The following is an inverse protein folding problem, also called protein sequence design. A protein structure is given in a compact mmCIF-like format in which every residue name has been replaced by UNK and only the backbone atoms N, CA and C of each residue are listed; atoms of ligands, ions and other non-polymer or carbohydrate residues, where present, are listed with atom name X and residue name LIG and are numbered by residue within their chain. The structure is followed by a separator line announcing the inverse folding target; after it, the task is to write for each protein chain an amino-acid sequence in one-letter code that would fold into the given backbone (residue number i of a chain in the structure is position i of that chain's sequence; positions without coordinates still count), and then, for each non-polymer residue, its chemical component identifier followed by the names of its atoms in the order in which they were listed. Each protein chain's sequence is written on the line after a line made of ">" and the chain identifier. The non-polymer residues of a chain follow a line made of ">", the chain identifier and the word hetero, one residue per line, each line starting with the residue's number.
data_IF_699510945655
#
_entry.id   IF_699510945655
#
_cell.length_a   1.000
_cell.length_b   1.000
_cell.length_c   1.000
_cell.angle_alpha   90.00
_cell.angle_beta   90.00
_cell.angle_gamma   90.00
#
_symmetry.space_group_name_H-M   'P 1'
#
loop_
_entity.id
_entity.type
_entity.pdbx_description
1 polymer ?
#
# COMPACT_ATOMS: atom_id res chain seq x y z
N UNK A 1 -56.55 19.81 39.37
CA UNK A 1 -56.18 18.38 38.78
C UNK A 1 -55.55 18.65 37.80
N UNK A 2 -54.33 17.64 37.61
CA UNK A 2 -53.46 18.02 36.64
C UNK A 2 -54.64 17.32 35.18
N UNK A 3 -54.50 17.77 34.17
CA UNK A 3 -55.02 17.65 32.79
C UNK A 3 -53.55 17.42 31.85
N UNK A 4 -53.05 16.44 31.64
CA UNK A 4 -52.50 15.99 30.48
C UNK A 4 -52.50 16.26 28.96
N UNK A 5 -51.80 17.10 28.06
CA UNK A 5 -51.84 17.20 26.69
C UNK A 5 -51.38 15.81 26.28
N UNK A 6 -52.04 15.05 24.65
CA UNK A 6 -51.12 14.64 23.93
C UNK A 6 -51.76 14.98 22.41
N UNK A 7 -50.56 14.95 22.18
CA UNK A 7 -50.56 15.00 20.22
C UNK A 7 -51.66 13.97 19.97
N UNK A 8 -52.66 14.44 18.95
CA UNK A 8 -53.87 13.92 18.23
C UNK A 8 -53.51 12.79 17.15
N UNK A 9 -52.22 12.95 16.86
CA UNK A 9 -51.89 12.24 15.37
C UNK A 9 -51.44 10.40 16.02
N UNK A 10 -49.96 11.32 17.01
CA UNK A 10 -49.11 9.89 17.30
C UNK A 10 -49.53 9.59 18.85
N UNK A 11 -50.63 10.48 19.87
CA UNK A 11 -50.54 10.44 21.19
C UNK A 11 -49.41 10.26 22.07
N UNK A 12 -48.79 11.48 21.77
CA UNK A 12 -47.27 11.10 22.34
C UNK A 12 -47.61 12.72 23.06
N UNK A 13 -47.49 12.61 24.82
CA UNK A 13 -47.29 13.27 25.76
C UNK A 13 -46.47 14.52 25.58
N UNK A 14 -47.58 15.90 25.96
CA UNK A 14 -47.16 17.09 25.17
C UNK A 14 -46.50 17.91 26.54
N UNK A 15 -47.71 18.57 27.13
CA UNK A 15 -48.10 19.31 28.43
C UNK A 15 -48.48 18.77 29.40
N UNK A 16 -48.63 19.03 31.01
CA UNK A 16 -49.70 19.25 32.10
C UNK A 16 -49.68 20.51 32.37
N UNK A 17 -51.40 20.41 32.49
CA UNK A 17 -51.45 22.20 32.90
C UNK A 17 -52.79 21.50 34.13
N UNK A 18 -53.11 23.06 34.88
CA UNK A 18 -54.51 22.72 35.81
C UNK A 18 -55.61 22.76 34.79
N UNK A 19 -56.42 21.57 34.92
CA UNK A 19 -57.74 21.94 34.81
C UNK A 19 -58.56 22.67 35.38
N UNK A 20 -59.48 23.33 34.49
CA UNK A 20 -60.23 24.47 35.24
C UNK A 20 -61.38 23.57 35.44
N UNK A 21 -62.27 24.51 36.63
CA UNK A 21 -63.57 23.53 37.24
C UNK A 21 -64.29 24.14 35.89
N UNK A 22 -65.60 23.13 36.02
CA UNK A 22 -66.80 23.34 34.86
C UNK A 22 -67.67 24.42 36.44
N UNK A 23 -68.07 25.64 35.25
CA UNK A 23 -68.74 26.49 36.35
C UNK A 23 -69.85 26.03 36.66
N UNK A 24 -70.86 25.43 36.13
CA UNK A 24 -71.91 24.64 36.23
C UNK A 24 -72.00 23.17 37.34
N UNK A 25 -70.66 22.61 37.36
CA UNK A 25 -70.62 21.84 38.48
C UNK A 25 -69.05 21.76 39.40
N UNK A 26 -69.55 21.74 40.74
CA UNK A 26 -68.20 21.93 41.46
C UNK A 26 -67.14 20.64 41.61
N UNK A 27 -67.98 19.78 41.01
CA UNK A 27 -66.65 18.30 41.32
C UNK A 27 -66.62 17.42 39.97
N UNK A 28 -66.66 18.43 38.51
CA UNK A 28 -66.30 18.40 37.28
C UNK A 28 -65.16 19.07 36.69
N UNK A 29 -64.40 18.52 36.16
CA UNK A 29 -63.50 19.49 35.22
C UNK A 29 -63.59 19.79 33.85
N UNK A 30 -63.18 20.92 33.40
CA UNK A 30 -63.22 21.21 31.42
C UNK A 30 -61.76 20.30 31.37
N UNK A 31 -61.97 19.13 30.70
CA UNK A 31 -61.08 18.47 29.36
C UNK A 31 -60.74 19.04 28.39
N UNK A 32 -60.34 19.60 27.91
CA UNK A 32 -59.99 20.24 26.46
C UNK A 32 -59.95 18.95 25.65
N UNK A 33 -60.40 19.19 24.24
CA UNK A 33 -59.71 17.72 23.63
C UNK A 33 -58.15 17.31 23.19
N UNK A 34 -57.91 16.09 23.48
CA UNK A 34 -56.57 15.73 23.39
C UNK A 34 -56.05 15.83 24.81
N UNK A 35 -56.77 15.58 25.66
CA UNK A 35 -56.25 15.91 27.11
C UNK A 35 -57.02 14.98 27.64
N UNK A 36 -56.20 13.97 29.09
CA UNK A 36 -56.91 13.29 29.53
C UNK A 36 -56.44 13.58 31.55
N UNK A 37 -57.41 13.27 32.43
CA UNK A 37 -57.22 13.21 33.91
C UNK A 37 -56.33 11.97 34.36
N UNK A 38 -56.16 11.28 33.47
CA UNK A 38 -55.87 9.97 33.80
C UNK A 38 -53.95 10.80 34.53
N UNK A 39 -53.55 10.64 35.59
CA UNK A 39 -52.04 10.52 35.63
C UNK A 39 -50.94 9.98 35.07
N UNK A 40 -49.87 10.24 35.01
CA UNK A 40 -48.85 10.03 34.02
C UNK A 40 -48.40 8.98 34.77
N UNK A 41 -47.67 8.22 34.20
CA UNK A 41 -47.09 6.97 34.83
C UNK A 41 -45.89 7.41 35.13
N UNK A 42 -44.74 6.56 35.89
CA UNK A 42 -43.37 6.57 36.44
C UNK A 42 -43.16 6.61 34.46
N UNK A 43 -42.05 7.66 34.25
CA UNK A 43 -41.08 7.46 33.22
C UNK A 43 -40.05 7.32 33.34
N UNK A 44 -39.52 5.73 33.11
CA UNK A 44 -38.01 5.88 33.10
C UNK A 44 -36.87 6.30 31.94
N UNK A 45 -36.03 6.27 32.99
CA UNK A 45 -34.64 7.62 31.60
C UNK A 45 -34.82 6.89 30.22
N UNK A 46 -34.55 7.88 29.55
CA UNK A 46 -34.89 7.17 27.73
C UNK A 46 -36.44 6.60 27.61
N UNK A 47 -37.38 7.66 28.03
CA UNK A 47 -38.62 6.97 27.81
C UNK A 47 -39.91 8.06 27.65
N UNK A 48 -40.84 8.11 26.88
CA UNK A 48 -41.59 8.92 26.68
C UNK A 48 -42.97 8.31 26.81
N UNK A 49 -44.11 9.16 27.41
CA UNK A 49 -45.87 8.61 27.64
C UNK A 49 -46.34 8.77 26.22
N UNK A 50 -46.57 7.48 25.64
CA UNK A 50 -47.78 7.35 24.65
C UNK A 50 -49.13 7.76 25.13
N UNK A 51 -50.63 8.20 24.93
CA UNK A 51 -51.79 8.09 25.10
C UNK A 51 -52.18 7.19 24.09
N UNK A 52 -52.58 6.12 24.46
CA UNK A 52 -52.91 4.86 23.27
C UNK A 52 -54.39 4.05 23.54
N UNK A 53 -55.04 4.23 23.07
CA UNK A 53 -56.15 3.20 23.28
C UNK A 53 -56.83 3.09 24.92
N UNK A 54 -57.38 4.57 25.66
CA UNK A 54 -57.32 5.07 26.75
C UNK A 54 -56.43 4.49 27.93
N UNK A 55 -54.87 4.18 27.60
CA UNK A 55 -54.39 4.67 28.46
C UNK A 55 -53.05 4.85 28.26
N UNK A 56 -51.92 5.29 29.22
CA UNK A 56 -50.36 5.93 28.89
C UNK A 56 -49.92 4.81 29.03
N UNK A 57 -49.07 4.65 27.86
CA UNK A 57 -47.72 3.73 27.48
C UNK A 57 -46.40 4.34 27.14
N UNK A 58 -45.17 3.81 27.96
CA UNK A 58 -44.27 4.11 28.07
C UNK A 58 -43.69 3.54 27.02
N UNK A 59 -43.04 4.92 25.72
CA UNK A 59 -41.92 4.27 25.09
C UNK A 59 -40.38 4.68 24.88
N UNK A 60 -39.71 4.25 23.74
CA UNK A 60 -38.74 4.41 24.15
C UNK A 60 -37.85 6.25 23.74
N UNK A 61 -37.39 6.78 24.16
CA UNK A 61 -37.18 8.03 23.27
C UNK A 61 -35.77 8.00 23.77
N UNK A 62 -35.02 8.18 22.43
CA UNK A 62 -33.35 8.85 22.17
C UNK A 62 -33.71 9.82 21.48
N UNK A 63 -33.79 10.45 21.70
CA UNK A 63 -33.88 12.08 20.90
C UNK A 63 -33.17 12.74 21.47
N UNK A 64 -31.85 13.67 21.51
CA UNK A 64 -30.55 14.54 21.52
C UNK A 64 -29.80 13.39 21.89
N UNK A 65 -29.62 11.93 21.78
CA UNK A 65 -28.64 10.82 22.29
C UNK A 65 -27.46 11.10 21.18
N UNK A 66 -26.59 10.99 21.35
CA UNK A 66 -25.16 10.44 20.52
C UNK A 66 -25.60 9.00 19.95
N UNK A 67 -25.73 8.68 18.59
CA UNK A 67 -26.16 7.18 18.51
C UNK A 67 -25.07 7.24 16.71
N UNK A 68 -25.13 6.20 16.65
CA UNK A 68 -24.06 5.42 15.43
C UNK A 68 -24.24 4.36 14.77
N UNK A 69 -24.60 4.53 13.58
CA UNK A 69 -24.56 4.23 12.82
C UNK A 69 -24.41 2.55 12.75
N UNK A 70 -24.87 1.49 12.62
CA UNK A 70 -24.09 0.05 12.96
C UNK A 70 -24.16 -0.47 11.25
N UNK A 71 -24.42 -0.03 10.18
CA UNK A 71 -23.22 -0.13 9.28
C UNK A 71 -22.03 0.50 8.73
N UNK A 72 -22.12 1.95 8.58
CA UNK A 72 -21.01 2.68 8.80
C UNK A 72 -19.85 2.96 10.09
N UNK A 73 -20.58 3.23 11.31
CA UNK A 73 -20.06 4.25 12.17
C UNK A 73 -20.21 5.27 12.39
N UNK A 74 -21.02 5.97 11.34
CA UNK A 74 -20.90 7.11 11.14
C UNK A 74 -21.57 7.91 12.28
N UNK A 75 -21.99 8.64 12.83
CA UNK A 75 -23.09 9.53 13.79
C UNK A 75 -24.37 9.38 13.04
N UNK A 76 -25.50 9.26 14.31
CA UNK A 76 -26.82 9.23 13.75
C UNK A 76 -27.81 9.75 14.62
N UNK A 77 -28.97 10.09 14.37
CA UNK A 77 -29.84 10.93 15.37
C UNK A 77 -31.26 10.13 15.01
N UNK A 78 -31.72 10.26 16.51
CA UNK A 78 -33.21 9.85 16.43
C UNK A 78 -34.32 11.56 17.00
N UNK A 79 -35.24 11.77 15.98
CA UNK A 79 -35.29 12.94 16.28
C UNK A 79 -37.49 12.78 17.17
N UNK A 80 -37.43 11.67 16.95
CA UNK A 80 -38.78 11.43 16.94
C UNK A 80 -38.57 10.45 18.53
N UNK A 81 -39.58 10.36 19.25
CA UNK A 81 -39.98 9.52 20.73
C UNK A 81 -40.92 8.70 20.38
N UNK A 82 -40.51 7.29 21.05
CA UNK A 82 -41.36 5.90 20.42
C UNK A 82 -40.04 5.17 19.56
N UNK A 83 -39.13 5.27 19.15
CA UNK A 83 -38.51 4.69 17.96
C UNK A 83 -36.95 4.51 19.49
N UNK A 84 -36.71 3.22 19.04
CA UNK A 84 -35.62 2.45 19.17
C UNK A 84 -34.62 2.37 18.50
N UNK A 85 -33.45 2.74 18.76
CA UNK A 85 -32.53 2.72 18.13
C UNK A 85 -31.77 1.36 16.86
N UNK A 86 -32.10 -0.13 17.70
CA UNK A 86 -31.98 -1.15 16.99
C UNK A 86 -32.77 -1.47 15.94
N UNK A 87 -34.11 -0.80 15.58
CA UNK A 87 -34.72 -0.83 15.01
C UNK A 87 -34.63 -0.27 13.39
N UNK A 88 -33.75 0.81 14.06
CA UNK A 88 -33.35 1.79 12.70
C UNK A 88 -31.74 2.03 12.65
N UNK A 89 -31.20 0.62 13.07
CA UNK A 89 -29.83 0.12 13.07
C UNK A 89 -28.87 1.03 13.45
N UNK A 90 -28.74 1.62 14.59
CA UNK A 90 -28.71 2.31 15.15
C UNK A 90 -28.50 1.91 16.84
N UNK A 91 -26.88 2.64 17.11
CA UNK A 91 -26.36 2.05 18.99
C UNK A 91 -25.55 2.93 19.68
N UNK A 92 -25.83 3.46 20.65
CA UNK A 92 -24.70 4.09 21.31
C UNK A 92 -23.46 3.77 21.45
N UNK A 93 -23.22 2.92 20.60
CA UNK A 93 -21.09 2.11 21.17
C UNK A 93 -20.65 2.82 19.88
N UNK A 94 -20.29 4.06 19.71
CA UNK A 94 -19.35 4.55 18.69
C UNK A 94 -18.36 3.03 18.23
N UNK A 95 -17.66 3.38 16.54
CA UNK A 95 -17.14 2.48 16.56
C UNK A 95 -15.73 2.40 16.42
N UNK A 96 -15.08 1.32 16.83
CA UNK A 96 -13.66 1.35 17.44
C UNK A 96 -12.65 1.82 16.27
N UNK A 97 -12.78 1.59 15.05
CA UNK A 97 -12.16 1.41 14.02
C UNK A 97 -12.59 1.30 12.74
N UNK A 98 -12.15 1.20 11.32
CA UNK A 98 -12.66 0.43 10.04
C UNK A 98 -12.39 -0.61 10.35
N UNK A 99 -11.85 -1.22 11.07
CA UNK A 99 -12.05 -2.48 11.12
C UNK A 99 -12.72 -3.57 11.73
N UNK A 100 -13.75 -2.73 12.56
CA UNK A 100 -14.74 -3.78 13.29
C UNK A 100 -15.93 -3.40 12.26
N UNK A 101 -16.84 -4.46 12.37
CA UNK A 101 -18.32 -4.65 11.96
C UNK A 101 -19.15 -4.71 13.00
N UNK A 102 -20.19 -4.51 12.92
CA UNK A 102 -21.46 -4.88 14.05
C UNK A 102 -22.26 -6.44 13.68
N UNK A 103 -22.06 -7.10 14.79
CA UNK A 103 -22.32 -8.05 14.79
C UNK A 103 -23.00 -8.50 16.16
N UNK A 104 -24.30 -8.87 16.71
CA UNK A 104 -24.40 -9.80 17.49
C UNK A 104 -24.48 -8.86 18.37
N UNK A 105 -25.22 -7.60 18.16
CA UNK A 105 -25.13 -6.31 18.73
C UNK A 105 -24.40 -5.91 19.75
N UNK A 106 -22.68 -5.83 19.10
CA UNK A 106 -21.57 -5.30 19.63
C UNK A 106 -20.40 -5.40 17.82
N UNK A 107 -19.99 -3.94 18.28
CA UNK A 107 -18.13 -4.35 17.23
C UNK A 107 -17.24 -5.17 17.28
N UNK A 108 -16.97 -5.96 16.36
CA UNK A 108 -16.39 -6.91 16.36
C UNK A 108 -15.28 -6.57 15.34
N UNK A 109 -13.94 -6.97 15.68
CA UNK A 109 -12.95 -7.18 14.32
C UNK A 109 -13.69 -8.28 13.23
N UNK A 110 -13.46 -7.58 11.72
CA UNK A 110 -13.18 -8.35 10.75
C UNK A 110 -11.99 -8.65 10.55
N UNK A 111 -11.36 -10.14 10.97
CA UNK A 111 -10.39 -10.25 10.43
C UNK A 111 -10.07 -10.09 8.70
N UNK A 112 -11.02 -10.04 7.86
CA UNK A 112 -11.03 -10.08 6.24
C UNK A 112 -10.32 -8.69 6.26
N UNK A 113 -10.66 -7.87 6.95
CA UNK A 113 -10.70 -6.41 6.95
C UNK A 113 -9.35 -6.08 7.28
N UNK A 114 -8.86 -6.59 8.23
CA UNK A 114 -7.40 -6.91 9.03
C UNK A 114 -6.25 -7.52 8.04
N UNK A 115 -6.72 -8.66 7.38
CA UNK A 115 -6.32 -9.43 6.89
C UNK A 115 -5.29 -8.47 5.03
N UNK A 116 -7.21 -7.86 4.62
CA UNK A 116 -6.71 -7.52 3.19
C UNK A 116 -5.96 -6.04 3.39
N UNK A 117 -5.99 -5.29 4.96
CA UNK A 117 -4.77 -4.17 4.90
C UNK A 117 -3.47 -4.60 5.64
N UNK A 118 -3.23 -5.65 5.99
CA UNK A 118 -1.91 -6.14 6.34
C UNK A 118 -1.19 -6.51 4.77
N UNK A 119 -2.16 -6.95 3.90
CA UNK A 119 -1.92 -7.53 2.92
C UNK A 119 -1.52 -6.10 1.74
N UNK A 120 -2.09 -4.92 1.56
CA UNK A 120 -2.68 -3.79 1.20
C UNK A 120 -0.68 -3.10 1.54
N UNK A 121 -0.53 -2.98 2.90
CA UNK A 121 0.27 -2.50 3.43
C UNK A 121 2.00 -2.92 2.60
N UNK A 122 1.87 -4.87 2.98
CA UNK A 122 3.04 -5.37 2.61
C UNK A 122 2.99 -5.13 0.93
N UNK A 123 1.96 -5.32 0.44
CA UNK A 123 2.52 -4.66 -1.18
C UNK A 123 2.61 -3.46 -1.48
N UNK A 124 2.07 -2.40 -0.75
CA UNK A 124 2.61 -0.95 -1.30
C UNK A 124 4.20 -1.22 -0.96
N UNK A 125 5.20 -1.79 0.16
CA UNK A 125 6.04 -1.74 0.63
C UNK A 125 7.05 -2.39 -0.64
N UNK A 126 6.15 -3.75 -1.06
CA UNK A 126 6.93 -4.78 -2.34
C UNK A 126 7.09 -3.58 -3.63
N UNK A 127 6.24 -2.75 -4.14
CA UNK A 127 6.16 -1.64 -4.70
C UNK A 127 7.31 -0.63 -4.75
N UNK A 128 7.53 -0.10 -3.73
CA UNK A 128 8.54 0.76 -3.25
C UNK A 128 9.81 0.08 -3.52
N UNK A 129 9.94 -0.73 -2.97
CA UNK A 129 11.48 -1.71 -3.36
C UNK A 129 11.55 -2.53 -4.65
N UNK A 130 10.48 -2.35 -5.52
CA UNK A 130 10.53 -3.10 -7.11
C UNK A 130 11.03 -1.71 -7.47
N UNK A 131 10.19 -0.51 -7.44
CA UNK A 131 10.69 0.67 -8.29
C UNK A 131 11.72 1.00 -7.92
N UNK A 132 12.55 1.18 -6.49
CA UNK A 132 14.11 1.74 -6.22
C UNK A 132 14.99 0.99 -7.28
N UNK A 133 14.82 -0.52 -7.15
CA UNK A 133 15.28 -1.35 -8.25
C UNK A 133 15.32 -1.32 -9.62
N UNK A 134 14.34 -1.02 -10.20
CA UNK A 134 14.27 -0.31 -11.52
C UNK A 134 14.57 0.22 -11.90
N UNK A 135 14.87 1.38 -11.15
CA UNK A 135 15.68 2.67 -11.16
C UNK A 135 17.06 2.67 -11.29
N UNK A 136 17.61 1.43 -10.35
CA UNK A 136 18.58 1.27 -10.68
C UNK A 136 19.39 0.58 -12.21
N UNK A 137 18.32 0.13 -12.45
CA UNK A 137 18.63 -0.66 -14.15
C UNK A 137 18.33 0.02 -15.06
N UNK A 138 17.85 1.51 -15.15
CA UNK A 138 16.95 2.23 -15.71
C UNK A 138 18.25 2.60 -16.80
N UNK A 139 17.52 2.52 -18.44
CA UNK A 139 18.84 2.93 -19.49
C UNK A 139 19.79 1.85 -19.30
N UNK A 140 20.30 0.57 -18.63
CA UNK A 140 21.33 -0.03 -19.01
C UNK A 140 20.75 -1.26 -20.20
N UNK A 141 19.51 -1.53 -20.07
CA UNK A 141 19.63 -2.71 -20.82
C UNK A 141 20.76 -2.65 -22.46
N UNK A 142 20.20 -1.58 -22.91
CA UNK A 142 20.46 -1.43 -24.15
C UNK A 142 22.33 -1.17 -24.15
N UNK A 143 22.82 -0.20 -23.05
CA UNK A 143 23.84 -0.27 -23.14
C UNK A 143 24.60 -2.02 -22.61
N UNK A 144 24.32 -2.49 -22.05
CA UNK A 144 24.53 -4.04 -21.81
C UNK A 144 24.44 -4.90 -23.14
N UNK A 145 23.33 -4.97 -23.84
CA UNK A 145 23.10 -5.49 -25.14
C UNK A 145 24.18 -5.00 -26.12
N UNK A 146 24.74 -3.75 -25.85
CA UNK A 146 25.57 -3.24 -26.89
C UNK A 146 27.44 -3.12 -26.06
N UNK A 147 27.68 -4.18 -24.90
CA UNK A 147 28.57 -4.14 -24.61
C UNK A 147 29.71 -3.17 -24.19
N UNK A 148 28.79 -1.96 -23.87
CA UNK A 148 28.90 -0.84 -23.26
C UNK A 148 29.56 -0.57 -21.91
N UNK A 149 28.82 -1.42 -21.20
CA UNK A 149 29.06 -1.36 -19.44
C UNK A 149 30.28 -2.15 -19.08
N UNK A 150 31.18 -1.39 -17.69
CA UNK A 150 32.13 -2.16 -17.13
C UNK A 150 31.70 -3.10 -16.23
N UNK A 151 32.51 -4.18 -16.21
CA UNK A 151 32.47 -5.64 -15.21
C UNK A 151 31.77 -4.96 -14.20
N UNK A 152 31.80 -4.18 -13.21
CA UNK A 152 31.13 -3.19 -12.20
C UNK A 152 29.65 -3.02 -12.31
N UNK A 153 30.09 -2.48 -13.04
CA UNK A 153 28.74 -1.53 -13.94
C UNK A 153 27.37 -3.10 -14.18
N UNK A 154 27.97 -3.88 -14.96
CA UNK A 154 27.40 -5.27 -15.27
C UNK A 154 27.18 -5.72 -13.98
N UNK A 155 27.66 -6.29 -12.88
CA UNK A 155 27.93 -7.01 -11.61
C UNK A 155 26.71 -6.13 -10.86
N UNK A 156 26.63 -5.06 -10.71
CA UNK A 156 25.45 -4.40 -10.20
C UNK A 156 24.26 -4.30 -11.07
N UNK A 157 24.13 -4.09 -12.25
CA UNK A 157 22.89 -4.50 -12.74
C UNK A 157 22.70 -6.00 -12.72
N UNK A 158 22.91 -6.83 -12.45
CA UNK A 158 22.89 -8.67 -12.04
C UNK A 158 22.49 -8.74 -11.09
N UNK A 159 23.29 -7.86 -9.93
CA UNK A 159 22.55 -7.98 -8.53
C UNK A 159 21.47 -7.17 -8.39
N UNK A 160 21.09 -6.07 -8.95
CA UNK A 160 19.96 -5.55 -8.66
C UNK A 160 18.91 -6.49 -9.65
N UNK A 161 19.07 -7.23 -10.83
CA UNK A 161 17.95 -7.92 -11.21
C UNK A 161 17.20 -9.23 -10.26
N UNK A 162 18.55 -9.52 -9.18
CA UNK A 162 18.42 -11.04 -9.06
C UNK A 162 17.72 -10.47 -7.59
N UNK A 163 17.76 -8.74 -7.09
CA UNK A 163 17.00 -8.67 -5.72
C UNK A 163 15.05 -8.48 -6.70
N UNK A 164 15.34 -8.07 -7.90
CA UNK A 164 13.72 -8.02 -8.35
C UNK A 164 12.98 -9.46 -8.43
N UNK A 165 13.89 -10.17 -8.92
CA UNK A 165 13.43 -11.70 -8.74
C UNK A 165 13.17 -11.90 -7.57
N UNK A 166 14.17 -12.17 -6.47
CA UNK A 166 14.03 -12.23 -5.00
C UNK A 166 12.66 -11.50 -4.41
N UNK A 167 12.20 -10.29 -4.56
CA UNK A 167 11.08 -9.85 -3.99
C UNK A 167 9.95 -10.51 -4.72
N UNK A 168 9.57 -11.13 -6.01
CA UNK A 168 8.69 -11.41 -6.56
C UNK A 168 8.38 -12.84 -5.77
N UNK A 169 9.58 -13.73 -5.69
CA UNK A 169 9.46 -14.88 -4.60
C UNK A 169 8.89 -14.39 -3.52
N UNK A 170 9.31 -13.77 -2.55
CA UNK A 170 8.84 -13.28 -1.37
C UNK A 170 7.10 -12.88 -1.46
N UNK A 171 6.63 -12.23 -2.62
CA UNK A 171 5.02 -12.15 -2.72
C UNK A 171 4.72 -13.62 -2.70
N UNK A 172 4.75 -14.13 -4.03
CA UNK A 172 4.89 -15.52 -4.04
C UNK A 172 4.75 -16.66 -2.97
N UNK A 173 5.21 -16.77 -2.15
CA UNK A 173 5.09 -17.23 -0.86
C UNK A 173 3.56 -17.49 -0.58
N UNK A 174 2.99 -18.68 0.22
CA UNK A 174 2.23 -19.32 0.68
C UNK A 174 1.66 -18.27 1.60
N UNK A 175 2.96 -18.19 2.94
CA UNK A 175 2.61 -17.13 3.79
C UNK A 175 2.50 -16.16 3.90
N UNK A 176 2.71 -15.46 2.70
CA UNK A 176 2.38 -13.98 2.56
C UNK A 176 1.18 -13.45 2.36
N UNK A 177 0.94 -12.15 3.55
CA UNK A 177 1.93 -11.40 4.17
C UNK A 177 2.40 -11.29 5.21
N UNK A 178 2.05 -12.78 5.65
CA UNK A 178 2.59 -13.25 7.13
C UNK A 178 3.90 -13.29 7.41
N UNK A 179 4.61 -13.12 7.92
CA UNK A 179 6.11 -13.57 8.49
C UNK A 179 7.12 -12.88 7.22
N UNK A 180 6.90 -11.65 6.82
CA UNK A 180 7.63 -11.34 5.46
C UNK A 180 9.03 -11.13 6.31
N UNK A 181 9.71 -11.87 5.10
CA UNK A 181 11.50 -11.41 5.48
C UNK A 181 11.53 -10.80 3.54
N UNK A 182 12.08 -9.61 4.04
CA UNK A 182 12.34 -8.80 2.34
C UNK A 182 13.95 -9.25 2.61
N UNK A 183 14.06 -9.17 0.96
CA UNK A 183 15.73 -9.49 0.61
C UNK A 183 16.64 -8.63 0.86
N UNK A 184 17.41 -8.46 1.36
CA UNK A 184 18.63 -6.98 1.71
C UNK A 184 19.30 -6.72 0.31
N UNK A 185 19.04 -5.57 0.01
CA UNK A 185 19.40 -4.26 -1.42
C UNK A 185 20.89 -4.96 -1.36
N UNK A 186 21.30 -5.06 -2.46
CA UNK A 186 22.75 -4.86 -3.10
C UNK A 186 23.50 -3.93 -2.77
N UNK A 187 24.80 -4.61 -2.08
CA UNK A 187 25.71 -3.57 -1.42
C UNK A 187 26.57 -3.43 -2.68
N UNK A 188 26.48 -1.94 -3.32
CA UNK A 188 27.90 -1.58 -4.09
C UNK A 188 29.51 -1.89 -3.17
N UNK A 189 29.95 -1.88 -2.37
CA UNK A 189 30.92 -2.14 -1.69
C UNK A 189 31.49 -3.71 -2.13
N UNK A 190 30.18 -4.93 -1.50
CA UNK A 190 30.26 -6.19 -1.82
C UNK A 190 30.23 -6.39 -3.46
N UNK A 191 29.75 -6.11 -3.86
CA UNK A 191 29.77 -6.07 -5.63
C UNK A 191 31.32 -5.78 -6.35
N UNK A 192 31.61 -4.73 -5.56
CA UNK A 192 32.97 -4.51 -6.11
C UNK A 192 34.35 -5.25 -5.61
N UNK A 193 34.10 -5.72 -4.47
CA UNK A 193 35.03 -6.67 -3.86
C UNK A 193 35.03 -8.05 -4.90
N UNK A 194 33.90 -8.46 -4.84
CA UNK A 194 33.60 -10.02 -5.83
C UNK A 194 34.08 -9.72 -7.31
N UNK A 195 33.74 -8.61 -8.39
CA UNK A 195 34.44 -7.95 -9.38
C UNK A 195 35.90 -8.12 -9.01
N UNK A 196 36.47 -7.91 -8.15
CA UNK A 196 37.56 -7.72 -8.07
C UNK A 196 38.60 -9.20 -8.28
N UNK A 197 37.90 -9.95 -7.23
CA UNK A 197 38.17 -11.12 -6.81
C UNK A 197 38.09 -11.94 -7.85
N UNK A 198 37.27 -11.89 -8.98
CA UNK A 198 36.82 -12.57 -9.61
C UNK A 198 37.74 -12.09 -11.32
N UNK A 199 38.05 -11.20 -11.02
CA UNK A 199 39.02 -10.59 -12.24
C UNK A 199 40.68 -11.22 -11.90
N UNK A 200 41.19 -11.24 -10.72
CA UNK A 200 42.12 -11.76 -10.27
C UNK A 200 41.87 -12.96 -10.55
N UNK A 201 40.95 -13.80 -10.12
CA UNK A 201 40.94 -15.45 -10.37
C UNK A 201 41.66 -15.32 -12.07
N UNK A 202 40.93 -14.86 -12.97
CA UNK A 202 40.76 -14.40 -14.49
C UNK A 202 41.94 -14.35 -14.80
N UNK A 203 42.86 -13.29 -14.47
CA UNK A 203 44.20 -13.00 -14.66
C UNK A 203 45.05 -14.17 -13.77
N UNK A 204 44.83 -14.91 -12.91
CA UNK A 204 46.00 -16.20 -12.64
C UNK A 204 45.65 -17.18 -13.85
N UNK A 205 44.60 -17.28 -13.81
CA UNK A 205 44.50 -18.70 -14.72
C UNK A 205 44.99 -18.52 -16.16
N UNK A 206 44.77 -17.02 -17.20
CA UNK A 206 45.15 -16.68 -18.18
C UNK A 206 46.90 -17.00 -17.85
N UNK A 207 47.61 -16.23 -16.94
CA UNK A 207 49.11 -16.25 -16.77
C UNK A 207 49.22 -18.34 -16.57
N UNK A 208 48.91 -18.99 -15.78
CA UNK A 208 48.81 -20.37 -15.99
C UNK A 208 49.13 -20.96 -17.13
N UNK A 209 48.15 -20.21 -18.11
CA UNK A 209 47.47 -20.93 -19.23
C UNK A 209 48.98 -20.53 -20.26
N UNK A 210 49.04 -19.09 -19.70
CA UNK A 210 49.95 -18.42 -20.75
C UNK A 210 51.35 -19.78 -20.46
N UNK A 211 51.93 -19.65 -19.58
CA UNK A 211 53.19 -20.55 -19.31
C UNK A 211 53.10 -21.72 -19.38
N UNK A 212 52.17 -22.37 -19.36
CA UNK A 212 51.97 -23.77 -19.77
C UNK A 212 51.81 -23.83 -21.14
N UNK A 213 51.54 -22.65 -22.16
CA UNK A 213 51.97 -23.05 -23.45
C UNK A 213 53.44 -22.52 -23.63
N UNK A 214 53.97 -21.56 -23.24
CA UNK A 214 55.02 -21.75 -23.19
C UNK A 214 56.24 -22.13 -23.05
N UNK A 215 55.79 -23.44 -22.22
CA UNK A 215 56.78 -24.54 -21.91
C UNK A 215 56.60 -25.64 -22.59
N UNK A 216 55.32 -25.68 -23.70
CA UNK A 216 54.68 -26.63 -24.75
C UNK A 216 55.07 -26.19 -26.17
N UNK A 217 55.90 -24.94 -25.99
CA UNK A 217 56.57 -24.80 -27.37
C UNK A 217 57.66 -25.06 -27.71
N UNK A 218 57.70 -25.56 -29.11
CA UNK A 218 59.12 -26.90 -29.52
C UNK A 218 60.29 -25.90 -29.34
N UNK A 219 61.33 -25.85 -28.76
CA UNK A 219 62.50 -25.18 -28.56
C UNK A 219 63.14 -25.53 -29.70
N UNK A 220 63.25 -24.43 -30.58
CA UNK A 220 63.52 -24.29 -31.85
C UNK A 220 65.32 -24.17 -31.54
N UNK A 221 66.35 -25.51 -31.56
CA UNK A 221 67.58 -25.36 -31.00
C UNK A 221 67.94 -24.59 -32.32
N UNK A 222 68.78 -23.57 -31.68
CA UNK A 222 69.51 -22.26 -32.92
C UNK A 222 70.54 -23.17 -32.78
N UNK A 223 71.20 -23.92 -33.76
CA UNK A 223 72.49 -24.61 -34.32
C UNK A 223 72.23 -24.93 -35.72
N UNK A 224 72.38 -23.55 -36.30
CA UNK A 224 72.76 -23.80 -37.56
C UNK A 224 73.08 -22.11 -38.02
N UNK A 225 74.08 -21.36 -37.73
CA UNK A 225 74.24 -20.29 -38.39
C UNK A 225 75.94 -19.86 -38.39
N UNK A 226 76.11 -20.58 -38.78
CA UNK A 226 78.35 -20.91 -39.57
C UNK A 226 78.11 -21.75 -40.52
N UNK A 227 77.62 -20.98 -41.47
CA UNK A 227 78.68 -21.21 -43.12
C UNK A 227 77.88 -20.49 -44.19
N UNK A 228 78.21 -19.03 -44.21
CA UNK A 228 78.44 -19.13 -45.93
C UNK A 228 78.80 -17.22 -46.37
N UNK A 229 79.99 -16.93 -46.11
CA UNK A 229 80.78 -15.27 -46.24
C UNK A 229 80.80 -15.80 -47.94
N UNK A 230 81.12 -14.74 -48.86
CA UNK A 230 81.17 -14.06 -50.18
C UNK A 230 79.64 -13.61 -50.99
N UNK A 231 80.42 -12.66 -51.73
CA UNK A 231 79.98 -12.42 -52.80
C UNK A 231 79.04 -11.74 -53.70
N UNK A 232 78.87 -10.20 -53.29
CA UNK A 232 79.50 -9.41 -54.48
C UNK A 232 78.53 -8.36 -54.67
N UNK A 233 78.19 -7.32 -54.74
CA UNK A 233 78.71 -6.13 -55.75
C UNK A 233 77.49 -5.91 -56.71
N UNK A 234 76.95 -4.67 -56.73
CA UNK A 234 76.32 -3.70 -57.58
C UNK A 234 74.77 -3.88 -57.80
N UNK A 235 74.23 -2.34 -58.09
CA UNK A 235 74.56 -1.09 -58.43
C UNK A 235 73.46 -0.30 -58.52
N UNK A 236 72.75 0.61 -58.05
CA UNK A 236 72.68 1.62 -58.50
C UNK A 236 71.08 1.89 -59.44
N UNK A 237 70.16 2.16 -59.23
CA UNK A 237 69.92 3.70 -59.67
C UNK A 237 68.70 4.42 -59.67
N UNK A 238 68.01 5.37 -59.18
CA UNK A 238 67.58 6.45 -59.76
C UNK A 238 65.69 6.51 -59.45
N UNK A 239 65.50 7.43 -58.72
CA UNK A 239 64.58 8.71 -59.09
C UNK A 239 63.15 8.05 -59.23
N UNK A 240 62.25 8.75 -58.88
CA UNK A 240 61.60 9.87 -58.37
C UNK A 240 60.53 10.42 -58.69
N UNK A 241 59.66 10.95 -57.96
CA UNK A 241 59.11 12.31 -57.88
C UNK A 241 57.48 11.75 -58.17
N UNK A 242 56.91 12.69 -57.38
CA UNK A 242 55.23 13.27 -57.74
C UNK A 242 54.37 12.88 -56.93
N UNK A 243 54.11 13.32 -55.62
CA UNK A 243 53.29 14.67 -55.98
C UNK A 243 51.59 14.85 -56.30
N UNK A 244 51.10 14.93 -55.38
CA UNK A 244 49.62 16.05 -55.31
C UNK A 244 48.34 15.26 -54.43
N UNK A 245 48.41 16.03 -53.22
CA UNK A 245 46.85 15.97 -52.81
C UNK A 245 45.76 17.01 -53.47
N UNK A 246 44.21 16.88 -53.92
CA UNK A 246 44.13 18.24 -52.72
C UNK A 246 42.76 17.80 -51.90
N UNK A 247 43.08 18.93 -51.00
CA UNK A 247 41.65 19.06 -50.31
C UNK A 247 40.48 19.26 -50.98
N UNK A 248 39.18 19.62 -50.29
CA UNK A 248 37.91 20.46 -50.63
C UNK A 248 36.51 20.11 -50.66
N UNK A 249 35.20 19.64 -49.76
CA UNK A 249 35.03 20.96 -49.37
C UNK A 249 33.84 20.31 -48.56
N UNK A 250 33.59 21.01 -47.23
CA UNK A 250 32.67 21.61 -46.84
C UNK A 250 31.05 21.07 -47.59
N UNK A 251 30.14 21.51 -46.84
CA UNK A 251 28.99 21.92 -47.14
C UNK A 251 27.88 21.33 -45.79
N UNK A 252 27.29 22.47 -45.36
CA UNK A 252 26.04 22.40 -44.42
C UNK A 252 24.59 22.36 -44.89
N UNK A 253 23.84 21.61 -44.99
CA UNK A 253 22.37 21.40 -44.43
C UNK A 253 21.84 21.33 -43.10
#
# INVERSE_FOLDING_TARGET
>A
MLCNQYDNLTGRYVVSFLAERDPMSADRYLVPAFCTLTPLPDVPTRSWPFWIDGKWVVRPDYRGVRLYRTDTGEPGEITVAGISPDGEGLTELPRPSDEYVWRDGAWIVDEAIVAERVRAAAMTDFYVRMEKARQQNLGKMDARAADLLSDVEEAMFDAWAAYQVALVRVVDLPTFPKDIVWPDEPDPAAVLVKVEAERAEKAAREAEEAARREEEAPRVDSADEMAADAASTTSADSASVSDTAPAVEVDTK
#
